data_IF_284730840415
#
_entry.id   IF_284730840415
#
_cell.length_a   1.000
_cell.length_b   1.000
_cell.length_c   1.000
_cell.angle_alpha   90.00
_cell.angle_beta   90.00
_cell.angle_gamma   90.00
#
_symmetry.space_group_name_H-M   'P 1'
#
loop_
_entity.id
_entity.type
_entity.pdbx_description
1 polymer ?
#
# COMPACT_ATOMS: atom_id res chain seq x y z
N UNK A 1 -2.62 -11.34 6.14
CA UNK A 1 -3.69 -10.31 6.03
C UNK A 1 -3.33 -9.00 5.41
N UNK A 2 -3.90 -8.69 4.11
CA UNK A 2 -3.48 -7.19 2.95
C UNK A 2 -4.41 -6.30 3.55
N UNK A 3 -4.06 -5.68 4.20
CA UNK A 3 -4.71 -4.52 4.54
C UNK A 3 -4.99 -3.57 3.75
N UNK A 4 -6.02 -3.35 3.32
CA UNK A 4 -6.67 -1.92 2.52
C UNK A 4 -5.99 -0.82 2.01
N UNK A 5 -5.50 -0.52 1.37
CA UNK A 5 -4.43 0.65 1.22
C UNK A 5 -5.13 2.06 1.48
N UNK A 6 -4.62 2.85 1.96
CA UNK A 6 -5.39 4.12 2.65
C UNK A 6 -5.19 4.97 0.76
N UNK A 7 -6.55 5.70 0.36
CA UNK A 7 -6.59 6.63 -0.36
C UNK A 7 -6.10 7.75 -0.32
N UNK A 8 -5.44 8.50 0.83
CA UNK A 8 -5.10 9.90 1.67
C UNK A 8 -3.74 9.94 2.08
N UNK A 9 -2.88 10.65 1.81
CA UNK A 9 -1.62 10.84 2.85
C UNK A 9 -1.97 10.70 4.46
N UNK A 10 -3.32 11.31 4.47
CA UNK A 10 -3.57 11.89 5.50
C UNK A 10 -3.81 10.89 6.84
N UNK A 11 -4.37 9.35 5.85
CA UNK A 11 -4.40 8.41 6.13
C UNK A 11 -3.19 7.42 6.80
N UNK A 12 -2.01 7.58 5.79
CA UNK A 12 -0.64 7.42 5.73
C UNK A 12 -0.22 7.87 6.96
N UNK A 13 0.12 8.97 7.66
CA UNK A 13 0.63 9.62 8.51
C UNK A 13 0.57 9.04 9.88
N UNK A 14 -0.21 8.63 9.96
CA UNK A 14 -0.49 7.78 11.79
C UNK A 14 0.28 6.82 11.58
N UNK A 15 0.26 5.77 10.08
CA UNK A 15 1.22 4.40 10.18
C UNK A 15 2.34 4.13 10.82
N UNK A 16 2.61 3.49 11.26
CA UNK A 16 4.36 3.00 11.51
C UNK A 16 4.70 1.97 10.73
N UNK A 17 5.85 2.35 10.09
CA UNK A 17 6.62 1.34 8.85
C UNK A 17 7.61 0.56 9.56
N UNK A 18 7.47 -0.87 9.00
CA UNK A 18 9.05 -1.28 9.44
C UNK A 18 9.49 -1.87 7.82
N UNK A 19 10.65 -1.99 7.91
CA UNK A 19 11.40 -2.59 6.34
C UNK A 19 11.33 -4.17 6.29
N UNK A 20 10.47 -4.79 5.00
CA UNK A 20 10.65 -6.19 5.21
C UNK A 20 11.28 -6.65 4.64
N UNK A 21 12.45 -5.75 3.98
CA UNK A 21 13.47 -7.03 3.41
C UNK A 21 15.18 -5.83 4.14
N UNK A 22 15.87 -6.77 3.70
CA UNK A 22 17.51 -6.71 4.18
C UNK A 22 17.73 -5.83 2.92
N UNK A 23 18.05 -4.59 2.70
CA UNK A 23 19.05 -3.90 2.05
C UNK A 23 20.36 -3.86 2.35
N UNK A 24 21.40 -3.82 1.01
CA UNK A 24 22.52 -3.53 1.06
C UNK A 24 22.80 -1.92 0.39
N UNK A 25 23.24 -1.21 0.98
CA UNK A 25 22.54 0.45 0.26
C UNK A 25 24.77 0.55 -0.01
N UNK A 26 24.85 1.01 -1.16
CA UNK A 26 25.95 1.56 -1.88
C UNK A 26 25.78 3.05 -2.22
N UNK A 27 26.42 4.01 -1.93
CA UNK A 27 26.48 5.40 -2.19
C UNK A 27 27.60 5.44 -3.39
N UNK A 28 26.72 5.94 -5.11
CA UNK A 28 27.56 6.43 -5.75
C UNK A 28 27.04 7.60 -6.15
N UNK A 29 28.09 8.99 -5.63
CA UNK A 29 28.27 10.31 -5.93
C UNK A 29 26.53 10.71 -5.13
N UNK A 30 25.52 11.11 -6.05
CA UNK A 30 24.80 12.16 -4.98
C UNK A 30 23.48 11.23 -4.95
N UNK A 31 23.71 10.47 -5.54
CA UNK A 31 22.34 8.29 -5.08
C UNK A 31 22.88 7.92 -4.41
N UNK A 32 21.94 7.06 -3.99
CA UNK A 32 21.98 5.69 -3.29
C UNK A 32 21.46 4.59 -4.19
N UNK A 33 22.37 3.36 -4.22
CA UNK A 33 21.62 2.15 -4.67
C UNK A 33 21.72 1.36 -3.49
N UNK A 34 20.30 0.52 -3.77
CA UNK A 34 19.80 0.38 -3.00
C UNK A 34 19.41 -1.10 -3.52
N UNK A 35 20.26 -2.13 -3.53
CA UNK A 35 20.17 -3.39 -3.68
C UNK A 35 19.29 -4.47 -2.80
N UNK A 36 17.96 -5.27 -3.18
CA UNK A 36 17.16 -6.23 -1.81
C UNK A 36 18.23 -7.75 -2.15
N UNK A 37 18.57 -8.05 -1.05
CA UNK A 37 19.03 -9.35 -1.33
C UNK A 37 18.44 -10.58 -1.96
N UNK A 38 17.11 -10.72 -1.73
CA UNK A 38 16.14 -12.11 -1.89
C UNK A 38 16.44 -12.31 -3.70
N UNK A 39 16.06 -10.57 -4.27
CA UNK A 39 16.12 -10.92 -5.83
C UNK A 39 17.22 -9.86 -6.45
N UNK A 40 17.93 -9.18 -5.60
CA UNK A 40 19.21 -8.62 -6.46
C UNK A 40 18.56 -7.23 -7.10
N UNK A 41 17.33 -6.79 -6.80
CA UNK A 41 16.84 -5.78 -7.83
C UNK A 41 17.60 -4.33 -6.65
N UNK A 42 17.83 -3.92 -7.82
CA UNK A 42 18.29 -2.28 -7.25
C UNK A 42 17.83 -1.66 -7.68
N UNK A 43 17.59 -0.48 -6.93
CA UNK A 43 16.41 0.80 -6.57
C UNK A 43 17.82 1.75 -6.71
N UNK A 44 17.36 3.32 -7.85
CA UNK A 44 18.17 4.37 -7.40
C UNK A 44 17.42 5.09 -6.16
N UNK A 45 17.86 5.34 -5.15
CA UNK A 45 17.08 6.38 -3.78
C UNK A 45 17.72 7.63 -3.87
N UNK A 46 17.27 8.88 -3.92
CA UNK A 46 17.94 10.12 -3.16
C UNK A 46 17.86 9.56 -1.53
N UNK A 47 18.59 10.85 -1.19
CA UNK A 47 19.69 11.13 -0.33
C UNK A 47 18.29 10.63 1.24
N UNK A 48 17.47 11.31 0.84
CA UNK A 48 16.20 11.74 1.77
C UNK A 48 15.51 10.37 2.03
N UNK A 49 15.23 9.42 1.06
CA UNK A 49 14.30 8.50 0.99
C UNK A 49 15.08 7.03 1.77
N UNK A 50 16.42 7.05 1.90
CA UNK A 50 17.85 6.16 2.21
C UNK A 50 17.09 6.82 3.60
N UNK A 51 16.88 7.95 4.05
CA UNK A 51 16.74 8.36 5.77
C UNK A 51 15.59 8.08 6.38
N UNK A 52 14.66 8.42 5.48
CA UNK A 52 13.21 7.66 5.72
C UNK A 52 13.52 6.20 5.93
N UNK A 53 13.69 5.60 4.97
CA UNK A 53 13.99 3.50 5.15
C UNK A 53 14.56 3.26 5.98
N UNK A 54 15.67 3.77 6.52
CA UNK A 54 16.87 4.22 8.00
C UNK A 54 15.98 4.19 9.62
N UNK A 55 14.69 5.04 9.48
CA UNK A 55 14.04 5.38 10.19
C UNK A 55 12.58 4.66 10.83
N UNK A 56 11.91 3.60 9.70
CA UNK A 56 10.93 2.74 9.68
C UNK A 56 11.54 1.03 10.09
N UNK A 57 11.54 1.87 11.86
CA UNK A 57 11.49 0.64 12.64
C UNK A 57 10.63 -0.14 13.35
N UNK A 58 9.35 0.57 12.74
CA UNK A 58 8.35 0.11 13.53
C UNK A 58 7.75 0.65 14.80
N UNK A 59 8.38 1.71 15.04
CA UNK A 59 7.79 2.46 16.31
C UNK A 59 7.88 3.84 16.28
N UNK A 60 8.21 4.65 15.08
CA UNK A 60 7.56 5.55 14.64
C UNK A 60 6.38 5.84 13.29
N UNK A 61 5.54 6.65 13.72
CA UNK A 61 5.09 6.67 12.71
C UNK A 61 5.54 7.91 11.10
N UNK A 62 5.21 7.58 10.14
CA UNK A 62 5.66 8.08 8.90
C UNK A 62 5.77 9.48 8.82
N UNK A 63 4.82 9.98 9.74
CA UNK A 63 4.22 11.82 9.69
C UNK A 63 5.84 11.95 10.55
N UNK A 64 6.04 11.27 12.15
CA UNK A 64 7.40 11.36 12.75
C UNK A 64 8.32 11.56 11.85
N UNK A 65 8.54 10.77 11.11
CA UNK A 65 9.90 9.91 10.75
C UNK A 65 9.81 10.90 9.61
N UNK A 66 9.10 11.39 8.78
CA UNK A 66 9.58 12.23 7.56
C UNK A 66 9.35 13.76 7.97
N UNK A 67 8.98 14.25 9.09
CA UNK A 67 8.92 15.64 9.90
C UNK A 67 10.34 15.23 10.48
N UNK A 68 11.10 14.78 10.76
CA UNK A 68 12.62 14.26 11.49
C UNK A 68 13.46 14.72 10.49
N UNK A 69 12.83 13.87 8.79
CA UNK A 69 14.54 14.11 7.77
C UNK A 69 13.99 15.23 6.87
N UNK A 70 12.78 15.67 6.92
CA UNK A 70 12.95 16.83 7.06
C UNK A 70 13.85 18.11 7.55
N UNK A 71 14.22 18.49 8.57
CA UNK A 71 14.96 18.75 9.55
C UNK A 71 15.99 19.26 8.73
N UNK A 72 16.57 17.90 8.76
CA UNK A 72 17.87 17.32 7.71
C UNK A 72 17.90 17.44 6.46
N UNK A 73 16.61 17.69 5.69
CA UNK A 73 17.05 17.84 3.59
C UNK A 73 15.92 18.87 3.84
N UNK A 74 15.63 20.29 3.89
CA UNK A 74 15.06 21.40 4.30
C UNK A 74 14.64 21.56 2.53
N UNK A 75 13.36 21.49 2.32
CA UNK A 75 13.08 21.74 0.66
C UNK A 75 13.28 20.45 -0.56
N UNK A 76 13.94 19.72 0.19
CA UNK A 76 14.03 18.21 -0.64
C UNK A 76 13.42 17.28 -1.35
N UNK A 77 11.94 17.48 -0.55
CA UNK A 77 10.70 16.89 -0.40
C UNK A 77 9.72 17.66 -0.56
N UNK A 78 8.89 17.17 -1.30
CA UNK A 78 7.19 17.99 -1.06
C UNK A 78 6.06 16.52 -0.69
N UNK A 79 4.82 16.94 0.19
CA UNK A 79 4.25 16.58 0.11
C UNK A 79 3.48 15.35 -0.82
N UNK A 80 3.84 15.60 -2.12
CA UNK A 80 3.74 15.07 -3.43
C UNK A 80 4.32 13.73 -3.48
N UNK A 81 5.73 14.07 -2.94
CA UNK A 81 7.25 13.33 -3.07
C UNK A 81 7.11 12.08 -1.76
N UNK A 82 6.64 12.76 -0.83
CA UNK A 82 6.03 11.77 0.46
C UNK A 82 5.01 10.73 -0.12
N UNK A 83 3.91 11.02 -1.40
CA UNK A 83 2.68 10.27 -1.37
C UNK A 83 3.55 9.36 -2.21
N UNK A 84 4.00 9.82 -3.29
CA UNK A 84 4.53 9.11 -4.17
C UNK A 84 5.93 7.81 -3.66
N UNK A 85 6.42 7.88 -2.58
CA UNK A 85 7.59 7.45 -2.11
C UNK A 85 7.23 5.99 -1.80
N UNK A 86 6.10 6.51 -0.71
CA UNK A 86 4.65 5.12 -0.06
C UNK A 86 3.96 4.62 -1.14
N UNK A 87 3.81 5.22 -2.14
CA UNK A 87 3.29 4.52 -3.02
C UNK A 87 3.93 3.51 -4.14
N UNK A 88 5.25 3.84 -3.54
CA UNK A 88 6.24 3.02 -4.48
C UNK A 88 6.87 1.81 -3.15
N UNK A 89 7.25 2.46 -1.81
CA UNK A 89 7.04 1.19 -0.96
C UNK A 89 5.99 -0.21 -0.85
N UNK A 90 4.60 0.75 -1.30
CA UNK A 90 3.86 -0.36 -1.01
C UNK A 90 3.45 -1.37 -1.94
N UNK A 91 3.72 -0.10 -3.37
CA UNK A 91 3.89 -1.33 -4.47
C UNK A 91 5.24 -2.37 -4.66
N UNK A 92 6.04 -2.02 -4.43
CA UNK A 92 7.24 -2.87 -4.45
C UNK A 92 7.68 -3.98 -3.23
N UNK A 93 6.70 -3.91 -1.86
CA UNK A 93 5.96 -4.62 -1.23
C UNK A 93 7.29 -4.44 -0.16
N UNK A 94 7.86 -3.60 0.36
CA UNK A 94 9.04 -2.66 0.78
C UNK A 94 8.61 -2.83 2.70
N UNK A 95 7.63 -2.48 2.58
CA UNK A 95 7.22 -2.10 4.12
C UNK A 95 6.27 -3.28 4.71
N UNK A 96 6.25 -3.49 5.83
CA UNK A 96 4.94 -3.82 6.75
C UNK A 96 4.20 -2.56 7.20
N UNK A 97 2.70 -2.55 7.55
CA UNK A 97 2.54 -1.75 8.84
C UNK A 97 2.69 -2.67 9.90
N UNK A 98 3.62 -1.75 10.89
CA UNK A 98 3.74 -2.53 12.14
C UNK A 98 2.64 -1.36 12.85
N UNK A 99 1.45 -2.75 13.31
CA UNK A 99 0.68 -2.72 14.23
C UNK A 99 1.00 -2.11 15.55
N UNK A 100 0.28 -1.05 16.03
CA UNK A 100 0.57 -1.03 17.67
C UNK A 100 0.32 -1.99 18.27
N UNK A 101 1.41 -2.84 18.87
CA UNK A 101 1.02 -4.44 19.12
C UNK A 101 0.01 -3.91 20.84
N UNK A 102 -1.18 -4.51 20.83
CA UNK A 102 -1.97 -4.37 21.56
C UNK A 102 -1.62 -4.99 23.39
N UNK A 103 -0.36 -5.68 23.44
CA UNK A 103 0.60 -6.14 24.08
C UNK A 103 2.03 -5.24 24.43
N UNK A 104 2.15 -3.61 24.40
CA UNK A 104 2.79 -3.39 24.40
C UNK A 104 2.08 -2.42 26.22
N UNK A 105 1.92 -3.15 27.01
CA UNK A 105 1.71 -3.23 28.69
C UNK A 105 2.04 -1.41 29.04
N UNK A 106 1.16 -0.83 29.05
CA UNK A 106 1.26 0.13 29.81
C UNK A 106 2.01 -0.20 31.50
N UNK A 107 2.66 0.29 31.32
CA UNK A 107 3.71 -0.19 32.35
C UNK A 107 3.26 1.68 32.90
N UNK A 108 2.54 1.49 33.21
CA UNK A 108 1.96 3.19 34.11
C UNK A 108 2.69 3.05 35.14
N UNK A 109 3.89 3.38 35.67
CA UNK A 109 4.80 3.78 36.37
C UNK A 109 3.97 5.24 36.85
N UNK A 110 3.13 5.23 36.58
CA UNK A 110 2.06 6.59 37.65
C UNK A 110 2.17 6.01 39.43
N UNK A 111 3.45 6.28 39.27
CA UNK A 111 3.71 6.28 41.28
C UNK A 111 3.61 8.00 40.85
N UNK A 112 2.59 8.22 40.77
CA UNK A 112 1.76 9.46 41.70
C UNK A 112 2.33 9.74 43.18
N UNK A 113 3.51 10.46 43.72
CA UNK A 113 4.29 11.00 45.03
C UNK A 113 2.81 11.24 46.11
N UNK A 114 2.75 10.14 46.61
CA UNK A 114 2.21 10.17 47.51
C UNK A 114 3.56 10.76 48.77
N UNK A 115 4.19 12.13 49.01
CA UNK A 115 4.46 12.55 49.98
C UNK A 115 4.23 12.49 50.92
N UNK A 116 4.49 11.18 52.06
CA UNK A 116 4.73 10.74 53.61
C UNK A 116 5.53 11.08 54.04
N UNK A 117 6.05 12.30 54.83
CA UNK A 117 7.16 12.86 55.42
C UNK A 117 7.66 11.18 56.49
N UNK A 118 8.49 11.14 57.15
CA UNK A 118 9.12 11.07 58.69
C UNK A 118 8.26 9.39 58.99
N UNK A 119 9.59 8.57 59.01
CA UNK A 119 9.89 8.52 60.41
C UNK A 119 10.88 7.36 60.19
N UNK A 120 12.32 7.66 61.05
CA UNK A 120 13.76 6.36 60.79
C UNK A 120 13.46 5.44 61.90
N UNK A 121 13.29 4.38 61.27
CA UNK A 121 14.65 3.39 62.09
C UNK A 121 15.13 2.09 61.50
N UNK A 122 16.43 2.57 61.56
CA UNK A 122 18.00 1.35 61.85
C UNK A 122 17.62 0.01 61.91
N UNK A 123 17.97 -0.83 60.92
CA UNK A 123 18.54 -1.64 61.72
C UNK A 123 17.60 -3.15 61.62
N UNK A 124 18.34 -4.39 60.44
CA UNK A 124 18.00 -5.67 60.59
C UNK A 124 18.51 -6.44 59.52
N UNK A 125 19.45 -6.83 59.33
CA UNK A 125 19.69 -8.14 58.79
C UNK A 125 18.87 -9.12 58.81
N UNK A 126 18.03 -9.64 58.26
CA UNK A 126 17.38 -11.12 58.71
C UNK A 126 17.21 -11.65 57.44
N UNK A 127 17.89 -13.03 56.70
CA UNK A 127 18.18 -14.41 55.86
C UNK A 127 17.09 -14.21 55.27
N UNK A 128 17.07 -14.73 53.89
CA UNK A 128 15.98 -15.19 52.51
C UNK A 128 15.60 -15.98 53.76
N UNK A 129 14.04 -15.84 53.82
CA UNK A 129 12.77 -16.29 54.09
C UNK A 129 12.55 -17.04 52.77
N UNK A 130 12.86 -18.33 52.38
CA UNK A 130 12.24 -19.57 51.89
C UNK A 130 10.57 -19.09 51.52
N UNK A 131 10.19 -18.56 51.10
CA UNK A 131 8.70 -18.24 50.61
C UNK A 131 8.24 -19.78 49.76
N UNK A 132 7.78 -20.99 50.82
CA UNK A 132 7.02 -22.06 50.49
C UNK A 132 5.76 -21.67 50.44
N UNK A 133 5.39 -21.06 49.32
CA UNK A 133 4.11 -19.99 48.46
C UNK A 133 3.55 -22.11 48.22
N UNK A 134 2.51 -22.53 49.44
CA UNK A 134 1.56 -23.51 49.13
C UNK A 134 0.74 -23.67 48.29
N UNK A 135 1.12 -23.59 46.94
CA UNK A 135 0.10 -23.87 45.68
C UNK A 135 -0.90 -25.25 46.02
N UNK A 136 -2.31 -24.47 46.03
CA UNK A 136 -3.62 -25.51 46.37
C UNK A 136 -3.45 -25.99 45.03
N UNK A 137 -3.74 -27.47 45.27
CA UNK A 137 -3.95 -28.52 44.17
C UNK A 137 -4.75 -28.23 42.99
N UNK A 138 -5.64 -27.24 43.79
CA UNK A 138 -6.61 -26.57 42.39
C UNK A 138 -5.83 -25.73 41.21
N UNK A 139 -4.72 -24.94 42.26
CA UNK A 139 -3.97 -24.15 40.68
C UNK A 139 -3.10 -24.73 39.87
N UNK A 140 -2.46 -25.95 40.71
CA UNK A 140 -1.66 -27.17 39.51
C UNK A 140 -2.71 -27.57 38.49
N UNK A 141 -4.02 -27.40 38.78
CA UNK A 141 -4.36 -28.48 37.90
C UNK A 141 -5.19 -27.43 36.72
N UNK A 142 -5.34 -26.47 37.34
CA UNK A 142 -5.89 -25.12 36.55
C UNK A 142 -4.38 -24.57 35.37
N UNK A 143 -3.41 -24.36 36.12
CA UNK A 143 -2.27 -23.90 35.60
C UNK A 143 -1.44 -25.51 33.99
N UNK A 144 -2.07 -26.74 34.35
CA UNK A 144 -1.77 -27.96 33.94
C UNK A 144 -2.81 -27.62 32.46
N UNK A 145 -4.23 -26.96 32.43
CA UNK A 145 -5.54 -27.07 31.63
C UNK A 145 -5.26 -26.14 30.83
N UNK A 146 -4.99 -25.03 31.38
CA UNK A 146 -4.28 -23.36 30.72
C UNK A 146 -2.98 -23.62 29.84
N UNK A 147 -1.89 -24.41 30.23
CA UNK A 147 -0.51 -25.04 29.14
C UNK A 147 -0.60 -25.84 28.44
N UNK A 148 -2.26 -26.73 28.40
CA UNK A 148 -2.26 -27.60 27.65
C UNK A 148 -3.33 -26.91 26.39
N UNK A 149 -4.33 -25.82 26.58
CA UNK A 149 -4.91 -25.50 25.98
C UNK A 149 -3.74 -24.65 24.90
N UNK A 150 -2.69 -23.47 25.54
CA UNK A 150 -1.77 -23.12 24.80
C UNK A 150 -1.46 -23.48 23.71
N UNK A 151 -0.91 -24.81 24.39
CA UNK A 151 0.15 -25.72 23.46
C UNK A 151 -1.00 -26.15 22.34
N UNK A 152 -1.89 -26.21 22.37
CA UNK A 152 -3.23 -26.92 21.17
C UNK A 152 -3.14 -25.29 20.52
N UNK A 153 -2.99 -24.25 20.84
CA UNK A 153 -3.43 -23.10 20.12
C UNK A 153 -2.16 -22.65 19.27
N UNK A 154 -0.76 -23.18 20.06
CA UNK A 154 0.80 -22.72 19.12
C UNK A 154 0.38 -23.92 18.09
N UNK A 155 0.45 -25.43 17.89
CA UNK A 155 0.10 -26.25 17.08
C UNK A 155 -1.14 -25.70 15.95
N UNK A 156 -1.95 -24.69 16.43
CA UNK A 156 -2.56 -24.31 15.37
C UNK A 156 -1.95 -24.01 14.38
N UNK A 157 -1.80 -22.64 15.33
CA UNK A 157 -1.36 -21.37 14.72
C UNK A 157 -0.20 -22.05 13.85
N UNK A 158 0.85 -22.72 13.92
CA UNK A 158 2.15 -23.50 12.84
C UNK A 158 1.11 -24.39 11.93
N UNK A 159 0.32 -25.10 11.89
CA UNK A 159 -0.46 -25.40 10.83
C UNK A 159 -0.70 -24.40 9.98
N UNK A 160 -1.41 -24.02 10.32
CA UNK A 160 -2.69 -22.42 10.15
C UNK A 160 -1.51 -21.85 9.20
N UNK A 161 -0.04 -21.49 9.67
CA UNK A 161 1.10 -20.51 9.09
C UNK A 161 1.78 -21.70 7.86
N UNK A 162 1.69 -22.57 8.45
CA UNK A 162 2.30 -24.00 7.49
C UNK A 162 1.42 -24.07 6.22
N UNK A 163 0.07 -24.22 6.27
CA UNK A 163 -0.65 -24.40 5.37
C UNK A 163 -0.60 -23.95 3.87
N UNK A 164 0.31 -22.74 3.97
CA UNK A 164 -0.04 -22.25 2.36
C UNK A 164 1.85 -22.76 1.91
N UNK A 165 2.62 -23.61 3.06
CA UNK A 165 3.56 -24.07 2.48
C UNK A 165 3.40 -25.83 1.53
N UNK A 166 2.00 -26.37 1.43
CA UNK A 166 1.17 -27.72 1.30
C UNK A 166 0.84 -27.48 -0.36
N UNK A 167 0.36 -25.88 -0.43
CA UNK A 167 -0.49 -25.70 -1.61
C UNK A 167 0.37 -25.84 -2.96
N UNK A 168 0.71 -26.52 -3.90
CA UNK A 168 1.42 -26.52 -5.04
C UNK A 168 1.40 -24.97 -5.65
N UNK A 169 2.25 -23.89 -5.71
CA UNK A 169 2.35 -23.07 -6.56
C UNK A 169 1.30 -22.86 -7.97
N UNK A 170 0.38 -22.46 -7.79
CA UNK A 170 -0.69 -21.89 -8.75
C UNK A 170 -0.02 -20.54 -10.18
N UNK A 171 0.41 -21.19 -10.77
CA UNK A 171 1.05 -20.30 -11.82
C UNK A 171 0.29 -19.17 -12.10
N UNK A 172 0.59 -18.05 -11.46
CA UNK A 172 0.12 -17.19 -12.00
C UNK A 172 0.99 -15.85 -12.60
N UNK A 173 1.40 -16.77 -14.26
CA UNK A 173 2.53 -15.92 -14.53
C UNK A 173 0.80 -15.48 -15.99
N UNK A 174 0.58 -14.08 -15.95
CA UNK A 174 -0.06 -13.38 -16.66
C UNK A 174 -1.25 -12.24 -16.28
N UNK A 175 -0.70 -10.63 -16.57
CA UNK A 175 -0.70 -9.61 -16.76
C UNK A 175 -0.03 -8.52 -16.43
N UNK A 176 1.02 -8.07 -17.09
CA UNK A 176 1.45 -6.78 -17.23
C UNK A 176 0.88 -5.68 -17.84
N UNK A 177 0.43 -4.69 -17.48
CA UNK A 177 -0.07 -3.56 -18.54
C UNK A 177 0.63 -2.56 -17.65
N UNK A 178 1.96 -2.36 -18.78
CA UNK A 178 2.12 -0.53 -19.05
C UNK A 178 2.16 0.44 -17.28
N UNK A 179 3.51 0.13 -16.85
CA UNK A 179 3.63 1.48 -16.15
C UNK A 179 5.65 1.67 -16.42
N UNK A 180 5.57 2.58 -17.05
CA UNK A 180 6.84 2.66 -17.60
C UNK A 180 8.17 3.36 -16.28
N UNK A 181 9.07 2.32 -16.18
CA UNK A 181 10.17 2.40 -15.33
C UNK A 181 11.10 1.74 -15.77
N UNK A 182 12.47 2.38 -16.15
CA UNK A 182 13.56 1.84 -17.28
C UNK A 182 14.05 1.15 -16.23
N UNK A 183 14.05 -0.36 -16.38
CA UNK A 183 14.89 -1.25 -16.26
C UNK A 183 15.79 -1.62 -16.65
N UNK A 184 17.08 -1.06 -15.80
CA UNK A 184 18.75 -0.83 -16.32
C UNK A 184 18.86 -2.38 -16.08
N UNK A 185 18.68 -3.45 -17.19
CA UNK A 185 19.22 -4.46 -17.51
C UNK A 185 20.72 -4.61 -17.86
N UNK A 186 21.52 -5.41 -16.50
CA UNK A 186 22.69 -5.67 -16.92
C UNK A 186 23.07 -6.75 -18.20
N UNK A 187 23.97 -5.48 -19.23
CA UNK A 187 24.26 -6.29 -20.96
C UNK A 187 24.64 -7.56 -20.50
N UNK A 188 24.25 -8.92 -20.82
CA UNK A 188 25.58 -9.95 -20.80
C UNK A 188 24.75 -10.98 -22.06
N UNK A 189 24.89 -11.14 -22.78
CA UNK A 189 25.23 -11.95 -24.26
C UNK A 189 24.81 -13.15 -23.95
N UNK A 190 24.49 -14.21 -25.13
CA UNK A 190 24.13 -15.24 -25.72
C UNK A 190 23.56 -16.40 -25.06
N UNK A 191 22.04 -16.88 -25.45
CA UNK A 191 22.09 -17.66 -26.68
C UNK A 191 20.42 -18.13 -26.98
N UNK A 192 20.14 -18.07 -28.08
CA UNK A 192 19.47 -18.75 -28.96
C UNK A 192 18.09 -19.68 -28.25
N UNK A 193 17.12 -19.01 -28.77
CA UNK A 193 15.92 -19.94 -29.90
C UNK A 193 14.96 -18.92 -30.30
N UNK A 194 14.72 -19.06 -31.59
CA UNK A 194 13.76 -18.69 -32.38
C UNK A 194 12.47 -19.14 -32.03
N UNK A 195 11.46 -18.22 -31.90
CA UNK A 195 10.33 -18.46 -31.83
C UNK A 195 9.68 -17.53 -32.41
N UNK A 196 9.10 -17.47 -34.25
CA UNK A 196 8.70 -16.73 -34.84
C UNK A 196 7.18 -16.31 -34.28
N UNK A 197 6.69 -14.81 -33.96
CA UNK A 197 5.42 -14.46 -33.65
C UNK A 197 4.80 -14.86 -34.94
N UNK A 198 3.62 -15.00 -34.70
CA UNK A 198 2.50 -14.29 -36.18
C UNK A 198 2.08 -12.91 -35.44
N UNK A 199 3.30 -11.58 -37.01
CA UNK A 199 2.54 -10.60 -36.57
C UNK A 199 1.09 -10.63 -36.99
N UNK A 200 0.34 -10.26 -35.93
CA UNK A 200 -1.19 -10.13 -36.47
C UNK A 200 -1.61 -8.30 -36.58
N UNK A 201 -2.01 -8.35 -37.53
CA UNK A 201 -2.27 -6.97 -38.19
C UNK A 201 -3.56 -6.19 -37.43
N UNK A 202 -3.32 -6.07 -36.44
CA UNK A 202 -4.43 -4.98 -35.78
C UNK A 202 -3.72 -3.68 -35.18
N UNK A 203 -2.50 -3.66 -35.02
CA UNK A 203 -1.69 -2.70 -34.31
C UNK A 203 -1.45 -1.43 -35.51
N UNK A 204 -1.95 -1.74 -37.24
CA UNK A 204 -1.68 -0.44 -38.05
C UNK A 204 -3.13 0.05 -38.54
N UNK A 205 -3.99 -0.63 -38.26
CA UNK A 205 -5.28 0.06 -38.18
C UNK A 205 -5.78 1.42 -37.54
N UNK A 206 -5.39 1.22 -35.94
CA UNK A 206 -5.63 2.29 -34.85
C UNK A 206 -4.33 3.49 -35.16
N UNK A 207 -3.03 3.37 -35.28
CA UNK A 207 -2.46 4.74 -36.09
C UNK A 207 -3.32 5.71 -36.89
N UNK A 208 -3.72 4.80 -38.98
CA UNK A 208 -4.15 5.54 -39.21
C UNK A 208 -5.19 6.17 -39.06
N UNK A 209 -6.00 6.14 -37.50
CA UNK A 209 -7.26 6.76 -37.69
C UNK A 209 -7.03 8.50 -36.75
N UNK A 210 -5.99 8.12 -36.08
CA UNK A 210 -5.51 9.18 -34.79
C UNK A 210 -4.41 10.11 -35.46
N UNK A 211 -3.78 9.54 -36.99
CA UNK A 211 -2.92 10.62 -38.12
C UNK A 211 -4.35 11.57 -38.83
N UNK A 212 -5.33 11.64 -39.27
CA UNK A 212 -6.07 12.02 -40.04
C UNK A 212 -6.69 13.01 -39.04
N UNK A 213 -6.41 13.73 -38.04
CA UNK A 213 -7.35 14.49 -37.11
C UNK A 213 -6.69 15.63 -36.79
N UNK A 214 -4.75 16.28 -37.49
CA UNK A 214 -4.16 16.88 -37.34
C UNK A 214 -4.00 17.95 -38.18
N UNK A 215 -4.21 18.01 -39.54
CA UNK A 215 -4.22 18.84 -40.78
C UNK A 215 -5.36 19.01 -40.99
N UNK A 216 -6.11 20.30 -40.96
CA UNK A 216 -5.76 21.59 -41.87
C UNK A 216 -6.22 22.40 -41.45
N UNK A 217 -6.20 23.95 -40.77
CA UNK A 217 -6.71 24.87 -40.74
C UNK A 217 -6.21 26.05 -40.82
N UNK A 218 -5.38 26.65 -42.21
CA UNK A 218 -4.94 28.06 -42.39
C UNK A 218 -6.35 29.00 -42.95
N UNK A 219 -6.41 30.40 -42.49
CA UNK A 219 -7.68 31.35 -42.38
C UNK A 219 -7.83 31.48 -44.25
N UNK A 220 -8.99 31.87 -44.65
CA UNK A 220 -9.73 32.67 -45.20
C UNK A 220 -11.25 33.31 -44.67
N UNK A 221 -11.46 34.40 -45.04
CA UNK A 221 -12.73 34.81 -44.84
C UNK A 221 -13.57 34.75 -45.98
N UNK A 222 -14.59 35.42 -46.14
CA UNK A 222 -16.13 35.85 -45.05
C UNK A 222 -17.32 35.23 -46.41
N UNK A 223 -18.37 35.11 -45.30
CA UNK A 223 -19.85 35.56 -45.62
C UNK A 223 -20.19 33.93 -46.27
N UNK A 224 -21.48 33.63 -45.89
CA UNK A 224 -22.75 33.65 -45.58
C UNK A 224 -23.19 32.74 -44.79
N UNK A 225 -24.31 33.50 -44.51
CA UNK A 225 -25.14 32.98 -43.79
C UNK A 225 -26.24 31.86 -43.34
N UNK A 226 -26.04 30.75 -42.29
CA UNK A 226 -26.94 29.93 -41.63
C UNK A 226 -27.51 30.40 -40.51
N UNK A 227 -28.77 30.34 -40.39
CA UNK A 227 -29.46 30.60 -38.80
C UNK A 227 -28.88 29.95 -38.08
N UNK A 228 -28.88 30.41 -36.57
CA UNK A 228 -27.75 29.89 -35.49
C UNK A 228 -29.17 29.08 -34.97
N UNK A 229 -28.96 27.80 -35.43
CA UNK A 229 -29.85 26.57 -34.65
C UNK A 229 -29.47 26.44 -33.18
N UNK A 230 -30.44 27.15 -32.26
CA UNK A 230 -30.03 27.00 -30.78
C UNK A 230 -29.29 25.69 -30.52
N UNK A 231 -28.51 25.50 -30.31
CA UNK A 231 -28.40 24.33 -28.72
C UNK A 231 -28.54 24.65 -27.81
N UNK A 232 -29.59 23.72 -27.48
CA UNK A 232 -30.10 24.05 -25.96
C UNK A 232 -28.68 23.83 -25.22
N UNK A 233 -27.87 24.61 -24.58
CA UNK A 233 -27.21 24.33 -23.29
C UNK A 233 -27.78 23.36 -22.85
N UNK A 234 -27.43 22.05 -22.77
CA UNK A 234 -27.71 21.24 -21.73
C UNK A 234 -27.68 21.76 -19.90
N UNK A 235 -28.81 21.53 -19.33
CA UNK A 235 -28.92 22.20 -18.13
C UNK A 235 -28.06 21.80 -17.28
N UNK A 236 -27.38 22.62 -16.37
CA UNK A 236 -26.09 22.38 -15.48
C UNK A 236 -26.80 21.66 -14.50
N UNK A 237 -28.08 21.81 -14.08
CA UNK A 237 -28.68 20.85 -12.83
C UNK A 237 -28.74 19.40 -13.22
N UNK A 238 -29.35 19.47 -15.18
CA UNK A 238 -29.42 17.84 -15.52
C UNK A 238 -28.03 16.93 -15.57
N UNK A 239 -27.04 17.73 -15.66
CA UNK A 239 -25.84 17.06 -15.88
C UNK A 239 -25.18 16.47 -14.30
N UNK A 240 -25.17 17.44 -13.25
CA UNK A 240 -25.39 17.27 -11.78
C UNK A 240 -25.84 15.95 -11.04
N UNK A 241 -27.45 16.18 -11.89
CA UNK A 241 -28.06 14.45 -10.95
C UNK A 241 -27.75 13.48 -11.74
N UNK A 242 -26.73 13.40 -13.16
CA UNK A 242 -26.34 12.34 -13.32
C UNK A 242 -25.02 12.15 -13.34
N UNK A 243 -24.40 12.76 -13.02
CA UNK A 243 -22.90 12.68 -12.38
C UNK A 243 -23.42 11.72 -11.14
N UNK A 244 -24.41 12.27 -10.40
CA UNK A 244 -24.37 11.59 -8.63
C UNK A 244 -25.77 10.44 -8.64
N UNK A 245 -26.25 10.29 -10.20
CA UNK A 245 -26.54 8.22 -10.31
C UNK A 245 -25.55 7.99 -10.57
N UNK A 246 -24.45 8.52 -11.34
CA UNK A 246 -23.39 7.51 -12.29
C UNK A 246 -22.67 7.34 -10.42
N UNK A 247 -22.44 7.82 -9.76
CA UNK A 247 -21.49 7.93 -8.74
C UNK A 247 -22.27 6.95 -7.76
N UNK A 248 -23.77 7.03 -7.36
CA UNK A 248 -24.24 6.00 -6.63
C UNK A 248 -24.07 4.67 -7.62
N UNK A 249 -24.44 4.22 -8.95
CA UNK A 249 -23.92 3.06 -9.05
C UNK A 249 -22.79 2.51 -9.46
N UNK A 250 -21.55 3.51 -9.13
CA UNK A 250 -20.06 3.30 -9.03
C UNK A 250 -20.11 2.07 -7.50
N UNK A 251 -20.70 3.10 -6.21
CA UNK A 251 -20.53 2.35 -5.66
C UNK A 251 -21.27 1.09 -5.00
N UNK A 252 -22.63 1.11 -5.82
CA UNK A 252 -23.31 -0.35 -5.86
C UNK A 252 -21.99 -1.04 -6.67
N UNK A 253 -21.47 -0.94 -7.73
CA UNK A 253 -20.61 -1.96 -8.45
C UNK A 253 -19.32 -1.86 -7.42
N UNK A 254 -18.70 -0.93 -6.70
CA UNK A 254 -18.00 -1.81 -5.77
C UNK A 254 -18.26 -2.41 -4.41
N UNK A 255 -19.33 -2.47 -4.28
CA UNK A 255 -19.90 -3.36 -3.06
C UNK A 255 -19.81 -5.33 -3.94
N UNK A 256 -20.68 -5.20 -5.00
CA UNK A 256 -21.01 -6.76 -5.55
C UNK A 256 -19.42 -7.02 -6.18
N UNK A 257 -18.31 -6.08 -7.00
CA UNK A 257 -16.98 -6.45 -6.73
C UNK A 257 -16.55 -7.26 -5.67
N UNK A 258 -16.38 -6.86 -4.50
CA UNK A 258 -16.05 -7.24 -3.16
C UNK A 258 -16.73 -8.16 -2.90
N UNK A 259 -18.18 -8.77 -3.14
CA UNK A 259 -18.30 -9.59 -2.62
C UNK A 259 -18.29 -10.90 -3.95
N UNK A 260 -17.85 -10.64 -5.22
CA UNK A 260 -17.88 -11.56 -6.42
C UNK A 260 -15.89 -12.38 -5.81
N UNK A 261 -15.18 -10.90 -5.24
CA UNK A 261 -13.68 -11.53 -4.82
C UNK A 261 -13.97 -11.96 -3.68
N UNK A 262 -14.23 -12.13 -2.66
CA UNK A 262 -14.60 -13.34 -1.47
C UNK A 262 -15.09 -14.56 -1.90
N UNK A 263 -16.25 -14.78 -3.19
CA UNK A 263 -16.89 -15.70 -3.17
C UNK A 263 -15.63 -16.26 -4.48
N UNK A 264 -14.50 -15.50 -4.32
CA UNK A 264 -13.32 -16.41 -5.45
C UNK A 264 -14.48 -16.46 -7.12
N UNK A 265 -15.47 -16.02 -7.38
CA UNK A 265 -15.85 -15.41 -8.59
C UNK A 265 -14.96 -14.60 -9.42
N UNK A 266 -13.73 -15.22 -10.19
CA UNK A 266 -13.13 -14.25 -11.08
C UNK A 266 -13.47 -13.72 -12.35
N UNK A 267 -14.73 -14.73 -13.24
CA UNK A 267 -15.53 -13.26 -13.99
C UNK A 267 -16.78 -12.71 -13.56
N UNK A 268 -17.17 -12.49 -12.23
CA UNK A 268 -18.08 -11.69 -11.89
C UNK A 268 -17.38 -10.62 -11.42
N UNK A 269 -16.19 -10.55 -10.59
CA UNK A 269 -15.23 -9.45 -9.89
C UNK A 269 -14.89 -8.58 -11.62
N UNK A 270 -14.09 -9.38 -12.58
CA UNK A 270 -13.79 -8.64 -13.94
C UNK A 270 -14.58 -7.86 -14.56
N UNK A 271 -16.18 -8.45 -14.67
CA UNK A 271 -17.41 -7.64 -15.14
C UNK A 271 -17.89 -6.53 -13.97
N UNK A 272 -17.38 -6.31 -12.65
CA UNK A 272 -17.99 -5.46 -12.29
C UNK A 272 -16.40 -4.37 -12.15
N UNK A 273 -15.44 -4.48 -12.72
CA UNK A 273 -14.37 -3.79 -12.69
C UNK A 273 -14.15 -3.38 -13.92
N UNK A 274 -14.83 -3.79 -15.13
CA UNK A 274 -14.83 -3.30 -16.10
C UNK A 274 -16.41 -2.31 -16.11
N UNK A 275 -17.71 -2.57 -15.95
CA UNK A 275 -18.44 -0.98 -15.09
C UNK A 275 -17.93 -0.58 -14.75
N UNK A 276 -16.95 -0.53 -13.49
CA UNK A 276 -16.89 0.30 -12.66
C UNK A 276 -15.62 1.61 -13.87
N UNK A 277 -15.01 1.30 -14.55
CA UNK A 277 -14.13 1.96 -15.79
C UNK A 277 -14.80 2.74 -16.57
N UNK A 278 -16.08 1.88 -16.69
CA UNK A 278 -16.87 2.61 -17.71
C UNK A 278 -18.04 3.48 -16.95
N UNK A 279 -17.98 3.77 -15.92
CA UNK A 279 -18.80 4.75 -14.90
C UNK A 279 -18.33 5.87 -14.84
N UNK A 280 -16.94 5.73 -14.23
CA UNK A 280 -16.05 6.66 -14.12
C UNK A 280 -15.54 7.51 -15.43
N UNK A 281 -15.21 6.90 -16.73
CA UNK A 281 -15.44 7.51 -17.69
C UNK A 281 -16.60 8.39 -18.24
N UNK A 282 -17.71 7.86 -17.99
CA UNK A 282 -18.54 8.86 -18.10
C UNK A 282 -19.04 9.51 -17.44
N UNK A 283 -18.72 9.75 -16.19
CA UNK A 283 -18.64 10.58 -14.72
C UNK A 283 -17.39 11.80 -15.22
N UNK A 284 -16.45 11.54 -15.42
CA UNK A 284 -15.01 12.51 -16.40
C UNK A 284 -15.61 13.31 -17.49
N UNK A 285 -16.07 12.38 -18.62
CA UNK A 285 -16.59 12.97 -19.63
C UNK A 285 -18.05 13.97 -19.55
N UNK A 286 -18.65 13.95 -18.41
CA UNK A 286 -19.80 14.61 -18.19
C UNK A 286 -19.21 16.11 -17.23
N UNK A 287 -18.12 15.93 -16.64
CA UNK A 287 -17.46 17.06 -15.83
C UNK A 287 -16.36 17.69 -16.51
N UNK A 288 -16.02 16.81 -17.84
CA UNK A 288 -15.64 18.04 -18.89
C UNK A 288 -16.58 18.89 -19.90
N UNK A 289 -17.87 18.67 -19.69
CA UNK A 289 -18.82 19.68 -20.31
C UNK A 289 -19.21 20.61 -19.14
N UNK A 290 -18.84 20.42 -18.21
CA UNK A 290 -19.63 21.67 -16.96
C UNK A 290 -18.31 22.50 -17.12
#
# INVERSE_FOLDING_TARGET
MSTVLPGNLGEVLPLRFRVRSEFRFEVTGDHVVAERLPDKQRFSLSLWQLEMLKRFDGIRTFEQASREVYRFFPRKFTTLDLWNFYRWLDHENLVVCAHESIFELVDDDSEEGLDVSQVGTRGKKDSPSSMNIEFNEWQFQALKISAAVIFCLCVFRIVYVAAPLFEPPVDLSFYGHEGTFTKVMPANKKARREQKLPETTIEKLELAVLAKGLQEVRPAGPELGLKPKALSVPDRQELMSKIDDLRRQLAECQVRRNEFYIQNHAAGYHREVTKMTDLLRQINEIESRL
#
